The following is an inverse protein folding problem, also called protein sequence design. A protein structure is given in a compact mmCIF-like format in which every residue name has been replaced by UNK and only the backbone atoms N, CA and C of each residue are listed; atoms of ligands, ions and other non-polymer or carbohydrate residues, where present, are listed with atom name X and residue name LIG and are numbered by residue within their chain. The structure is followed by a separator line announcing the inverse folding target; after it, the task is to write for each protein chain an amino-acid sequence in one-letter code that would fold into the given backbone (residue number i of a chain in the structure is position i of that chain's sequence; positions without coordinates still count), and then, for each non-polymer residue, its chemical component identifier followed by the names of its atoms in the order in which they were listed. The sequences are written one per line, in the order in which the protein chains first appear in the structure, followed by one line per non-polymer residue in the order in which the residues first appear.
data_IF_563586900151
#
_entry.id   IF_563586900151
#
_cell.length_a   1.000
_cell.length_b   1.000
_cell.length_c   1.000
_cell.angle_alpha   90.00
_cell.angle_beta   90.00
_cell.angle_gamma   90.00
#
_symmetry.space_group_name_H-M   'P 1'
#
loop_
_entity.id
_entity.type
_entity.pdbx_description
1 polymer ?
#
# COMPACT_ATOMS: atom_id res chain seq x y z
N UNK A 1 -20.21 -2.05 -6.36
CA UNK A 1 -19.62 -1.99 -5.38
C UNK A 1 -17.89 -1.69 -5.71
N UNK A 2 -17.21 -1.19 -4.67
CA UNK A 2 -15.60 -1.31 -5.00
C UNK A 2 -14.93 -2.01 -3.98
N UNK A 3 -13.95 -2.90 -5.18
CA UNK A 3 -13.20 -3.85 -4.11
C UNK A 3 -11.88 -3.38 -4.77
N UNK A 4 -11.34 -3.70 -3.36
CA UNK A 4 -9.58 -3.40 -4.10
C UNK A 4 -9.02 -4.55 -3.90
N UNK A 5 -7.94 -4.84 -5.35
CA UNK A 5 -7.27 -5.37 -5.48
C UNK A 5 -5.81 -5.34 -5.21
N UNK A 6 -5.13 -6.42 -4.88
CA UNK A 6 -4.06 -5.87 -4.60
C UNK A 6 -3.11 -6.52 -6.27
N UNK A 7 -2.24 -5.05 -6.02
CA UNK A 7 -1.05 -5.73 -7.12
C UNK A 7 0.35 -6.38 -7.01
N UNK A 8 0.95 -6.19 -7.69
CA UNK A 8 2.73 -6.94 -7.40
C UNK A 8 3.10 -6.13 -6.61
N UNK A 9 3.78 -6.35 -5.46
CA UNK A 9 4.77 -5.98 -4.47
C UNK A 9 6.02 -5.41 -5.87
N UNK A 10 5.88 -4.15 -5.02
CA UNK A 10 7.26 -2.87 -6.06
C UNK A 10 8.32 -2.90 -5.10
N UNK A 11 9.56 -3.07 -5.47
CA UNK A 11 10.51 -1.98 -4.44
C UNK A 11 10.55 -0.71 -4.74
N UNK A 12 10.83 -0.41 -3.89
CA UNK A 12 10.75 1.31 -2.99
C UNK A 12 11.89 1.68 -3.81
N UNK A 13 12.90 1.28 -3.62
CA UNK A 13 14.34 1.76 -4.27
C UNK A 13 14.89 1.31 -6.00
N UNK A 14 14.52 0.01 -6.31
CA UNK A 14 14.73 -0.27 -7.76
C UNK A 14 13.71 -0.32 -8.74
N UNK A 15 12.22 -0.15 -8.07
CA UNK A 15 11.58 -0.27 -8.75
C UNK A 15 10.51 -1.62 -9.42
N UNK A 16 11.30 -2.50 -8.92
CA UNK A 16 11.55 -3.56 -9.60
C UNK A 16 10.40 -4.45 -8.91
N UNK A 17 9.30 -5.47 -9.61
CA UNK A 17 8.36 -6.06 -9.16
C UNK A 17 8.31 -7.56 -8.98
N UNK A 18 7.76 -8.04 -8.22
CA UNK A 18 7.52 -9.71 -7.43
C UNK A 18 6.19 -10.04 -7.39
N UNK A 19 5.81 -11.41 -7.43
CA UNK A 19 4.54 -11.44 -6.22
C UNK A 19 5.35 -11.73 -4.86
N UNK A 20 4.20 -10.49 -3.47
CA UNK A 20 4.00 -10.58 -2.73
C UNK A 20 4.60 -11.82 -1.75
N UNK A 21 3.93 -12.73 -2.48
CA UNK A 21 4.04 -13.93 -1.94
C UNK A 21 6.02 -14.76 -1.77
N UNK A 22 6.79 -14.18 -3.00
CA UNK A 22 8.07 -14.31 -2.85
C UNK A 22 9.03 -13.75 -1.87
N UNK A 23 8.55 -12.79 -0.77
CA UNK A 23 9.37 -11.80 -0.10
C UNK A 23 9.08 -12.80 1.25
N UNK A 24 10.15 -13.14 1.82
CA UNK A 24 10.68 -13.49 2.58
C UNK A 24 11.05 -12.54 4.38
N UNK A 25 10.54 -12.42 5.61
CA UNK A 25 10.50 -12.35 6.36
C UNK A 25 9.99 -10.95 6.30
N UNK A 26 8.89 -11.23 6.13
CA UNK A 26 8.22 -9.73 5.93
C UNK A 26 7.58 -9.27 7.45
N UNK A 27 8.17 -7.62 7.25
CA UNK A 27 7.69 -6.99 7.95
C UNK A 27 6.05 -5.86 7.67
N UNK A 28 5.24 -5.63 8.02
CA UNK A 28 4.53 -4.48 7.30
C UNK A 28 3.95 -3.50 8.46
N UNK A 29 3.73 -2.73 7.57
CA UNK A 29 3.54 -1.43 8.17
C UNK A 29 2.04 -0.49 7.56
N UNK A 30 1.37 0.41 8.24
CA UNK A 30 0.28 1.07 7.52
C UNK A 30 0.33 1.92 8.31
N UNK A 31 0.28 3.15 7.25
CA UNK A 31 -0.51 4.75 7.91
C UNK A 31 -1.67 5.33 7.00
N UNK A 32 -2.50 4.27 7.37
CA UNK A 32 -4.14 4.32 6.65
C UNK A 32 -4.73 4.78 7.65
N UNK A 33 -6.26 5.20 7.66
CA UNK A 33 -7.26 4.87 8.32
C UNK A 33 -7.48 3.56 9.11
N UNK A 34 -7.59 2.76 8.22
CA UNK A 34 -7.71 1.08 8.61
C UNK A 34 -6.42 -0.08 8.25
N UNK A 35 -5.64 0.38 9.21
CA UNK A 35 -4.67 -0.82 9.37
C UNK A 35 -4.73 -1.86 9.08
N UNK A 36 -5.62 -2.43 9.63
CA UNK A 36 -5.76 -3.95 9.90
C UNK A 36 -6.11 -4.54 8.23
N UNK A 37 -6.79 -3.91 7.43
CA UNK A 37 -7.48 -4.13 6.21
C UNK A 37 -6.02 -4.18 5.55
N UNK A 38 -4.59 -3.89 5.28
CA UNK A 38 -3.25 -3.76 4.36
C UNK A 38 -2.93 -5.13 5.23
N UNK A 39 -2.49 -5.44 6.31
CA UNK A 39 -2.38 -6.92 6.69
C UNK A 39 -3.11 -7.87 6.27
N UNK A 40 -3.86 -8.10 6.24
CA UNK A 40 -5.02 -9.11 6.27
C UNK A 40 -5.36 -9.12 4.27
N UNK A 41 -4.81 -7.94 3.56
CA UNK A 41 -4.45 -7.91 2.54
C UNK A 41 -3.34 -8.99 1.92
N UNK A 42 -2.29 -8.72 2.73
CA UNK A 42 -0.90 -9.30 2.64
C UNK A 42 -0.98 -10.84 2.85
N UNK A 43 -2.09 -11.07 3.49
CA UNK A 43 -2.47 -12.39 4.38
C UNK A 43 -3.35 -13.55 3.09
N UNK A 44 -4.16 -12.71 2.48
CA UNK A 44 -5.07 -13.21 1.39
C UNK A 44 -3.79 -13.60 -0.02
N UNK A 45 -2.64 -12.69 -0.10
CA UNK A 45 -1.77 -12.62 -1.12
C UNK A 45 -0.53 -14.08 -0.31
N UNK A 46 -0.81 -14.78 0.55
CA UNK A 46 0.22 -15.77 0.67
C UNK A 46 1.17 -15.23 1.47
N UNK A 47 1.02 -13.79 1.96
CA UNK A 47 2.31 -13.54 3.07
C UNK A 47 1.72 -13.41 4.47
N UNK A 48 2.86 -13.82 5.26
CA UNK A 48 2.38 -14.05 7.00
C UNK A 48 3.72 -13.16 7.52
N UNK A 49 2.87 -11.85 7.30
CA UNK A 49 3.83 -10.91 8.42
C UNK A 49 4.66 -11.24 9.47
N UNK A 50 5.57 -11.76 10.13
CA UNK A 50 6.11 -11.63 11.15
C UNK A 50 5.98 -10.51 12.39
N UNK A 51 5.92 -9.13 11.36
CA UNK A 51 5.66 -8.04 12.57
C UNK A 51 4.20 -7.04 11.78
N UNK A 52 2.99 -6.59 12.41
CA UNK A 52 2.54 -5.42 11.90
C UNK A 52 2.48 -4.34 12.46
N UNK A 53 3.17 -2.89 12.07
CA UNK A 53 2.96 -2.30 12.60
C UNK A 53 2.25 -0.80 12.32
N UNK A 54 1.18 -0.51 13.18
CA UNK A 54 -0.03 0.22 12.13
C UNK A 54 0.42 1.79 12.65
N UNK A 55 0.49 2.47 11.89
CA UNK A 55 0.99 3.95 12.27
C UNK A 55 -0.42 4.58 11.78
N UNK A 56 -0.31 5.99 12.96
CA UNK A 56 -1.12 6.99 12.48
C UNK A 56 -1.36 7.99 11.00
N UNK A 57 -2.32 8.17 10.88
CA UNK A 57 -3.09 8.33 9.37
C UNK A 57 -2.05 9.93 9.49
N UNK A 58 -1.13 10.05 8.62
CA UNK A 58 -0.51 11.49 8.33
C UNK A 58 0.70 11.70 9.11
N UNK A 59 1.35 10.72 9.92
CA UNK A 59 2.42 10.43 10.48
C UNK A 59 3.49 10.59 10.30
N UNK A 60 4.75 11.60 10.00
CA UNK A 60 5.72 11.78 9.91
C UNK A 60 6.79 10.69 9.90
N UNK A 61 7.54 10.01 8.39
CA UNK A 61 8.14 9.24 8.59
C UNK A 61 9.39 10.16 8.58
N UNK A 62 10.40 9.37 9.21
CA UNK A 62 11.94 9.58 8.73
C UNK A 62 12.65 8.15 8.79
N UNK A 63 14.00 8.38 8.27
CA UNK A 63 14.97 7.10 8.27
C UNK A 63 14.67 6.15 8.94
N UNK A 64 15.24 7.01 10.53
CA UNK A 64 15.37 6.22 11.53
C UNK A 64 13.94 5.58 12.03
N UNK A 65 12.89 6.29 12.04
CA UNK A 65 11.45 5.29 12.37
C UNK A 65 11.43 4.16 11.68
N UNK A 66 11.40 4.43 10.59
CA UNK A 66 11.27 3.26 9.88
C UNK A 66 11.93 2.16 9.40
N UNK A 67 13.55 2.50 9.62
CA UNK A 67 14.67 1.14 9.58
C UNK A 67 14.40 0.75 10.68
N UNK A 68 14.49 1.40 12.25
CA UNK A 68 13.60 0.39 13.23
C UNK A 68 12.66 -0.39 13.37
N UNK A 69 12.11 0.20 12.48
CA UNK A 69 10.73 -1.35 12.68
C UNK A 69 11.45 -2.78 12.02
N UNK A 70 12.28 -2.92 11.41
CA UNK A 70 13.03 -3.93 10.51
C UNK A 70 14.50 -4.18 11.52
N UNK A 71 14.53 -5.66 11.22
CA UNK A 71 15.96 -6.10 11.24
C UNK A 71 16.73 -6.67 10.60
N UNK A 72 18.09 -7.37 10.23
CA UNK A 72 19.14 -7.42 9.00
C UNK A 72 18.00 -8.81 8.79
N UNK A 73 18.12 -8.71 7.54
CA UNK A 73 17.44 -9.59 6.59
C UNK A 73 16.02 -9.84 6.39
N UNK A 74 14.86 -8.85 7.07
CA UNK A 74 13.80 -9.17 6.94
C UNK A 74 13.74 -7.58 6.33
N UNK A 75 12.30 -8.06 5.62
CA UNK A 75 11.84 -7.29 4.44
C UNK A 75 10.16 -6.16 4.79
N UNK A 76 10.91 -5.14 4.64
CA UNK A 76 9.77 -3.96 4.84
C UNK A 76 8.71 -4.05 3.74
N UNK A 77 7.57 -3.67 4.39
CA UNK A 77 6.14 -3.86 2.93
C UNK A 77 5.06 -2.99 3.76
N UNK A 78 5.05 -1.78 2.63
CA UNK A 78 4.11 -0.56 3.44
C UNK A 78 3.04 -0.42 1.95
N UNK A 79 2.04 0.45 2.74
CA UNK A 79 1.04 0.92 1.82
C UNK A 79 1.69 2.03 0.51
N UNK A 80 1.08 2.31 -0.31
CA UNK A 80 1.53 3.48 -1.56
C UNK A 80 1.79 4.31 -1.14
N UNK A 81 1.09 4.83 -0.08
CA UNK A 81 0.83 5.86 0.63
C UNK A 81 1.92 6.10 1.52
N UNK A 82 2.69 5.52 2.03
CA UNK A 82 3.55 5.35 2.83
C UNK A 82 5.12 5.55 1.93
N UNK A 83 4.54 4.51 0.93
CA UNK A 83 6.11 4.56 -0.33
C UNK A 83 6.50 5.98 -0.50
N UNK A 84 5.78 6.82 -0.99
CA UNK A 84 5.61 7.92 -0.94
C UNK A 84 6.55 8.58 -0.34
N UNK A 85 6.21 8.74 1.13
CA UNK A 85 7.10 9.47 1.74
C UNK A 85 8.24 8.74 2.18
N UNK A 86 8.59 7.62 2.12
CA UNK A 86 9.43 6.86 2.11
C UNK A 86 10.46 6.84 1.53
N UNK A 87 10.14 7.38 0.02
CA UNK A 87 11.03 7.21 -0.96
C UNK A 87 12.32 7.21 -0.97
N UNK A 88 12.57 8.70 -0.75
CA UNK A 88 13.43 9.71 -1.10
C UNK A 88 15.07 8.91 0.07
N UNK A 89 14.58 8.29 1.14
CA UNK A 89 15.39 7.69 1.86
C UNK A 89 15.20 5.63 2.01
N UNK A 90 14.54 5.48 0.97
CA UNK A 90 14.29 4.11 1.39
C UNK A 90 15.79 2.87 0.69
N UNK A 91 15.43 1.80 1.91
CA UNK A 91 16.69 0.99 1.88
C UNK A 91 16.23 -0.02 0.89
N UNK A 92 17.21 -1.22 0.40
CA UNK A 92 17.16 -2.05 -0.96
C UNK A 92 15.62 -2.99 -0.20
N UNK A 93 15.74 -3.36 1.02
CA UNK A 93 14.74 -4.33 1.60
C UNK A 93 13.04 -4.07 1.36
N UNK A 94 13.43 -2.77 0.98
CA UNK A 94 11.78 -1.74 1.45
C UNK A 94 10.75 -1.92 0.05
N UNK A 95 9.56 -2.21 0.06
CA UNK A 95 8.96 -2.63 -0.83
C UNK A 95 7.50 -1.91 -0.47
N UNK A 96 6.89 -1.67 -1.83
CA UNK A 96 5.04 -1.71 -1.40
C UNK A 96 4.48 -2.07 -2.05
N UNK A 97 3.31 -2.29 -1.85
CA UNK A 97 2.12 -2.91 -2.01
C UNK A 97 1.03 -2.20 -2.65
N UNK A 98 0.67 -1.69 -3.93
CA UNK A 98 -0.15 -1.13 -4.73
C UNK A 98 -1.32 -2.08 -4.63
N UNK A 99 -2.34 -1.14 -4.54
CA UNK A 99 -3.62 -1.80 -4.25
C UNK A 99 -4.99 -0.87 -5.25
N UNK A 100 -5.14 -1.63 -6.02
CA UNK A 100 -5.87 -0.69 -6.93
C UNK A 100 -7.43 -1.16 -6.70
N UNK A 101 -8.43 0.28 -6.71
CA UNK A 101 -10.03 0.35 -6.52
C UNK A 101 -10.53 -0.16 -8.14
N UNK A 102 -11.22 -1.38 -8.23
CA UNK A 102 -11.94 -1.76 -9.27
C UNK A 102 -13.11 -1.53 -8.82
N UNK A 103 -14.00 -0.41 -9.24
CA UNK A 103 -15.44 0.15 -9.27
C UNK A 103 -16.17 -1.45 -10.38
N UNK A 104 -17.20 -2.02 -9.56
CA UNK A 104 -17.73 -2.75 -10.11
C UNK A 104 -19.19 -2.37 -10.78
N UNK A 105 -19.30 -2.45 -12.17
CA UNK A 105 -20.62 -2.36 -12.54
C UNK A 105 -21.12 -0.99 -13.41
N UNK A 106 -22.05 -0.49 -13.94
CA UNK A 106 -22.39 0.35 -14.82
C UNK A 106 -22.01 2.26 -13.91
N UNK A 107 -21.38 2.10 -12.71
CA UNK A 107 -21.48 3.10 -11.82
C UNK A 107 -20.63 4.46 -12.28
N UNK A 108 -19.16 4.11 -13.21
CA UNK A 108 -18.63 5.37 -12.94
C UNK A 108 -19.29 5.84 -14.18
N UNK A 109 -20.32 5.56 -15.54
CA UNK A 109 -20.89 6.29 -16.14
C UNK A 109 -21.74 7.21 -14.98
N UNK A 110 -22.61 6.50 -14.51
CA UNK A 110 -23.76 7.81 -13.46
C UNK A 110 -22.79 8.84 -13.20
N UNK A 111 -22.00 7.92 -12.21
CA UNK A 111 -20.93 9.80 -11.52
C UNK A 111 -20.14 10.54 -12.85
N UNK A 112 -19.87 9.97 -13.77
CA UNK A 112 -19.39 10.92 -14.93
C UNK A 112 -20.73 11.86 -15.62
N UNK A 113 -22.14 11.13 -15.53
CA UNK A 113 -22.95 11.93 -15.99
C UNK A 113 -23.59 13.05 -15.38
N UNK A 114 -23.37 13.18 -13.86
CA UNK A 114 -23.81 13.63 -12.53
C UNK A 114 -22.79 14.90 -12.44
N UNK A 115 -21.64 14.35 -12.74
CA UNK A 115 -20.66 15.47 -13.07
C UNK A 115 -20.71 16.57 -14.31
N UNK A 116 -21.21 15.52 -15.22
CA UNK A 116 -21.57 16.60 -16.52
C UNK A 116 -22.85 17.72 -16.59
N UNK A 117 -23.59 17.05 -15.99
CA UNK A 117 -24.59 18.05 -15.49
C UNK A 117 -24.65 18.98 -14.68
N UNK A 118 -23.74 18.65 -13.61
CA UNK A 118 -23.48 19.77 -12.77
C UNK A 118 -23.06 21.08 -13.30
N UNK A 119 -21.77 20.58 -14.26
CA UNK A 119 -20.96 21.67 -15.42
C UNK A 119 -21.77 21.85 -16.73
N UNK A 120 -22.97 21.79 -17.00
CA UNK A 120 -23.48 22.61 -18.23
C UNK A 120 -24.95 23.04 -17.75
N UNK A 121 -24.95 23.35 -16.42
CA UNK A 121 -26.30 24.03 -15.70
C UNK A 121 -25.38 25.18 -15.27
N UNK A 122 -25.42 26.69 -15.89
CA UNK A 122 -25.55 27.86 -15.03
C UNK A 122 -25.33 28.69 -16.78
#
# INVERSE_FOLDING_TARGET
PMHLLPGQAVNLRTGMRCDVAQLEHVVAMAGIGHPPRFFATLKMCGVQPEKCVPLADHQSLNHADVSALVSAGQTLVMTEKDAVKCRAFAEENWWYLPVDAQLSGDEPAKLLAQLTSLASGN
#
